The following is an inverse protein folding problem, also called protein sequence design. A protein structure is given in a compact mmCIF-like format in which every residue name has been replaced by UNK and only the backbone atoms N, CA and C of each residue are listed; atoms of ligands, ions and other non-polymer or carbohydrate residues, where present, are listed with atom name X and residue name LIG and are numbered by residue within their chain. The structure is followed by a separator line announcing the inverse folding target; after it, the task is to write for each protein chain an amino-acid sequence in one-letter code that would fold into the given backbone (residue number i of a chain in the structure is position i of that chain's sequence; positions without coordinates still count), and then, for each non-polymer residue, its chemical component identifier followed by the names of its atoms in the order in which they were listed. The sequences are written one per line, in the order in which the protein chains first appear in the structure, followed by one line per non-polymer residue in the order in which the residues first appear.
data_IF_056808367989
#
_entry.id   IF_056808367989
#
_cell.length_a   1.000
_cell.length_b   1.000
_cell.length_c   1.000
_cell.angle_alpha   90.00
_cell.angle_beta   90.00
_cell.angle_gamma   90.00
#
_symmetry.space_group_name_H-M   'P 1'
#
loop_
_entity.id
_entity.type
_entity.pdbx_description
1 polymer ?
#
# COMPACT_ATOMS: atom_id res chain seq x y z
N UNK A 1 17.82 -14.27 5.74
CA UNK A 1 17.89 -14.07 3.83
C UNK A 1 18.71 -13.23 3.27
N UNK A 2 19.12 -12.29 3.96
CA UNK A 2 19.83 -11.18 3.86
C UNK A 2 21.72 -11.65 3.83
N UNK A 3 21.79 -13.05 4.51
CA UNK A 3 23.07 -13.10 4.97
C UNK A 3 23.29 -14.37 3.76
N UNK A 4 22.21 -15.13 3.18
CA UNK A 4 22.99 -15.35 1.95
C UNK A 4 22.63 -15.32 0.87
N UNK A 5 23.24 -14.90 0.04
CA UNK A 5 23.25 -14.09 -1.64
C UNK A 5 22.70 -15.02 -2.24
N UNK A 6 23.17 -16.61 -2.69
CA UNK A 6 22.21 -17.31 -3.38
C UNK A 6 20.95 -17.58 -3.27
N UNK A 7 20.49 -17.09 -1.79
CA UNK A 7 18.77 -17.40 -1.64
C UNK A 7 18.53 -16.05 -1.87
N UNK A 8 18.76 -15.11 -1.89
CA UNK A 8 18.19 -13.82 -1.62
C UNK A 8 18.38 -13.12 -3.01
N UNK A 9 18.69 -14.03 -3.84
CA UNK A 9 18.93 -13.15 -5.51
C UNK A 9 17.46 -14.00 -6.23
N UNK A 10 16.83 -15.20 -5.68
CA UNK A 10 16.02 -15.74 -5.98
C UNK A 10 14.63 -15.33 -5.07
N UNK A 11 14.34 -14.61 -4.35
CA UNK A 11 13.38 -14.08 -3.18
C UNK A 11 12.42 -13.05 -3.22
N UNK A 12 11.45 -12.78 -3.04
CA UNK A 12 10.78 -11.77 -2.86
C UNK A 12 9.89 -11.87 -1.95
N UNK A 13 10.23 -10.76 -0.74
CA UNK A 13 9.21 -10.38 0.38
C UNK A 13 7.91 -9.32 0.11
N UNK A 14 6.88 -9.96 0.18
CA UNK A 14 5.62 -9.01 0.31
C UNK A 14 5.55 -8.59 1.76
N UNK A 15 5.06 -7.58 1.61
CA UNK A 15 4.95 -6.83 3.38
C UNK A 15 3.04 -6.33 2.83
N UNK A 16 1.79 -6.56 3.12
CA UNK A 16 0.65 -6.30 3.22
C UNK A 16 0.51 -6.29 4.22
N UNK A 17 -0.82 -5.57 4.72
CA UNK A 17 -1.75 -5.14 5.88
C UNK A 17 -3.33 -5.91 5.18
N UNK A 18 -3.51 -6.33 6.46
CA UNK A 18 -5.04 -7.44 6.17
C UNK A 18 -6.12 -6.18 5.74
N UNK A 19 -6.19 -5.07 6.76
CA UNK A 19 -7.30 -4.26 6.95
C UNK A 19 -6.50 -3.33 6.90
N UNK A 20 -7.24 -1.90 7.04
CA UNK A 20 -7.18 -0.66 6.65
C UNK A 20 -6.65 0.47 8.50
N UNK A 21 -7.03 -0.48 9.65
CA UNK A 21 -7.12 0.12 10.91
C UNK A 21 -7.81 1.23 11.44
N UNK A 22 -8.81 1.16 10.73
CA UNK A 22 -9.86 2.07 11.16
C UNK A 22 -9.78 3.69 10.81
N UNK A 23 -8.90 3.95 10.00
CA UNK A 23 -8.24 4.71 9.44
C UNK A 23 -8.82 5.32 8.14
N UNK A 24 -9.13 7.05 8.13
CA UNK A 24 -9.36 7.36 7.03
C UNK A 24 -8.81 7.78 6.01
N UNK A 25 -9.16 6.83 4.48
CA UNK A 25 -9.19 6.96 3.28
C UNK A 25 -9.78 7.55 2.32
N UNK A 26 -8.83 8.73 1.87
CA UNK A 26 -9.81 9.10 0.77
C UNK A 26 -10.15 8.65 -0.92
N UNK A 27 -9.63 7.50 -1.04
CA UNK A 27 -9.81 6.78 -2.00
C UNK A 27 -11.05 5.79 -2.25
N UNK A 28 -11.87 6.05 -2.73
CA UNK A 28 -13.25 5.40 -3.26
C UNK A 28 -12.51 4.12 -3.49
N UNK A 29 -13.30 2.80 -2.93
CA UNK A 29 -12.88 1.62 -3.56
C UNK A 29 -13.60 1.30 -5.09
N UNK A 30 -13.10 0.42 -5.80
CA UNK A 30 -13.75 0.05 -6.83
C UNK A 30 -14.74 -1.26 -6.44
N UNK A 31 -15.80 -0.99 -7.30
CA UNK A 31 -16.96 -2.04 -6.63
C UNK A 31 -17.08 -2.46 -7.95
N UNK A 32 -17.84 -3.53 -7.81
CA UNK A 32 -18.49 -4.33 -8.90
C UNK A 32 -19.84 -3.69 -9.26
N UNK A 33 -20.16 -4.01 -10.73
CA UNK A 33 -21.52 -3.37 -10.79
C UNK A 33 -23.01 -4.16 -10.36
N UNK A 34 -23.92 -4.22 -9.93
CA UNK A 34 -24.77 -5.08 -9.52
C UNK A 34 -25.21 -6.15 -10.86
N UNK A 35 -25.17 -7.33 -9.97
CA UNK A 35 -25.38 -8.71 -10.67
C UNK A 35 -23.76 -9.51 -10.81
N UNK A 36 -22.63 -8.78 -11.06
CA UNK A 36 -21.77 -9.29 -11.58
C UNK A 36 -21.35 -10.64 -10.31
N UNK A 37 -21.55 -11.79 -10.66
CA UNK A 37 -21.25 -13.34 -10.36
C UNK A 37 -20.08 -13.37 -9.26
N UNK A 38 -20.19 -14.01 -8.22
CA UNK A 38 -19.18 -13.81 -6.66
C UNK A 38 -18.84 -12.42 -6.19
N UNK A 39 -19.21 -11.23 -6.72
CA UNK A 39 -18.62 -9.61 -6.06
C UNK A 39 -19.48 -9.48 -5.68
N UNK A 40 -20.80 -10.10 -4.85
CA UNK A 40 -21.72 -9.41 -4.35
C UNK A 40 -22.59 -10.71 -2.56
N UNK A 41 -22.82 -10.16 -2.01
CA UNK A 41 -23.08 -10.83 -0.56
C UNK A 41 -24.09 -11.45 -0.95
N UNK A 42 -24.17 -12.58 -1.51
CA UNK A 42 -25.76 -13.73 -1.78
C UNK A 42 -26.18 -14.36 -0.70
N UNK A 43 -25.64 -14.51 0.57
CA UNK A 43 -25.98 -15.15 1.36
C UNK A 43 -27.64 -15.87 1.94
N UNK A 44 -28.49 -16.40 1.74
CA UNK A 44 -30.12 -16.12 2.00
C UNK A 44 -30.18 -15.98 3.21
N UNK A 45 -29.74 -16.38 4.21
CA UNK A 45 -29.55 -16.11 5.98
C UNK A 45 -29.44 -14.71 5.99
N UNK A 46 -28.99 -13.80 5.12
CA UNK A 46 -28.41 -12.17 5.64
C UNK A 46 -29.26 -11.78 6.60
N UNK A 47 -30.49 -12.13 6.90
CA UNK A 47 -31.58 -11.38 7.72
C UNK A 47 -31.32 -11.88 9.04
N UNK A 48 -30.91 -13.17 9.26
CA UNK A 48 -31.06 -13.64 10.61
C UNK A 48 -29.30 -13.57 11.29
N UNK A 49 -28.90 -13.09 10.48
CA UNK A 49 -27.06 -12.65 11.14
C UNK A 49 -27.65 -11.22 11.80
N UNK A 50 -27.23 -11.65 13.77
CA UNK A 50 -27.29 -10.15 14.06
C UNK A 50 -26.07 -8.94 13.51
N UNK A 51 -26.30 -8.08 13.12
CA UNK A 51 -25.49 -7.18 12.80
C UNK A 51 -25.21 -6.76 11.21
N UNK A 52 -26.27 -7.66 10.52
CA UNK A 52 -25.59 -7.68 8.98
C UNK A 52 -26.53 -6.06 8.71
N UNK A 53 -26.98 -6.17 9.48
CA UNK A 53 -28.26 -5.17 8.85
C UNK A 53 -28.94 -5.38 6.83
N UNK A 54 -28.66 -6.95 6.88
CA UNK A 54 -29.55 -7.53 5.78
C UNK A 54 -28.38 -6.78 4.75
N UNK A 55 -27.94 -6.18 4.33
CA UNK A 55 -26.89 -5.61 3.42
C UNK A 55 -26.49 -6.64 2.47
N UNK A 56 -27.19 -6.65 1.34
CA UNK A 56 -26.57 -7.90 -0.08
C UNK A 56 -25.35 -6.56 -1.31
N UNK A 57 -24.58 -5.81 -0.43
CA UNK A 57 -23.93 -4.81 -1.31
C UNK A 57 -23.01 -5.46 -2.04
N UNK A 58 -21.89 -5.17 -2.56
CA UNK A 58 -20.95 -5.68 -3.72
C UNK A 58 -20.16 -5.95 -2.40
N UNK A 59 -19.06 -6.86 -2.87
CA UNK A 59 -17.70 -6.93 -1.67
C UNK A 59 -16.67 -6.09 -1.98
N UNK A 60 -16.29 -5.28 -2.96
CA UNK A 60 -15.73 -4.88 -3.71
C UNK A 60 -14.19 -4.83 -3.35
N UNK A 61 -12.75 -4.00 -3.31
CA UNK A 61 -11.65 -4.39 -3.31
C UNK A 61 -10.75 -3.47 -1.63
N UNK A 62 -12.38 -3.17 -0.74
CA UNK A 62 -12.00 -2.29 -0.01
C UNK A 62 -11.43 -1.30 0.47
N UNK A 63 -10.83 -0.58 1.76
CA UNK A 63 -10.51 0.15 1.78
C UNK A 63 -8.79 0.20 1.36
N UNK A 64 -7.68 1.20 0.58
CA UNK A 64 -6.40 0.51 0.41
C UNK A 64 -5.39 0.44 1.70
N UNK A 65 -4.79 -0.71 1.74
CA UNK A 65 -3.66 -0.73 2.57
C UNK A 65 -2.13 -0.32 1.81
N UNK A 66 -0.99 -0.51 2.75
CA UNK A 66 0.07 -0.22 2.39
C UNK A 66 0.29 -1.78 1.57
N UNK A 67 1.08 -1.68 0.93
CA UNK A 67 1.55 -2.53 0.31
C UNK A 67 3.11 -2.69 -0.02
N UNK A 68 4.12 -3.36 0.32
CA UNK A 68 5.26 -2.96 0.27
C UNK A 68 6.02 -4.21 -0.23
N UNK A 69 7.35 -4.43 -2.08
CA UNK A 69 8.05 -4.95 -2.26
C UNK A 69 9.10 -5.01 -2.44
N UNK A 70 9.99 -6.19 -1.54
CA UNK A 70 11.36 -5.95 -1.27
C UNK A 70 11.99 -7.47 -2.07
N UNK A 71 12.50 -7.14 -3.04
CA UNK A 71 13.42 -7.87 -3.94
C UNK A 71 14.60 -7.58 -4.40
N UNK A 72 15.64 -8.31 -4.84
CA UNK A 72 17.22 -7.91 -5.60
C UNK A 72 16.02 -7.53 -7.09
N UNK A 73 14.88 -8.17 -7.38
CA UNK A 73 14.04 -7.17 -9.06
C UNK A 73 13.12 -6.15 -8.37
N UNK A 74 12.97 -5.57 -7.84
CA UNK A 74 12.36 -4.47 -7.26
C UNK A 74 13.61 -3.13 -7.30
N UNK A 75 14.65 -3.14 -7.70
CA UNK A 75 15.67 -2.12 -8.12
C UNK A 75 15.29 -0.78 -8.45
N UNK A 76 15.69 -0.03 -6.99
CA UNK A 76 16.05 1.58 -7.66
C UNK A 76 14.39 2.17 -6.98
N UNK A 77 14.23 3.80 -7.10
CA UNK A 77 12.96 4.30 -6.62
C UNK A 77 11.78 3.91 -7.48
N UNK A 78 10.88 2.78 -6.96
CA UNK A 78 9.80 2.67 -7.86
C UNK A 78 8.71 2.24 -7.13
N UNK A 79 7.94 3.23 -7.57
CA UNK A 79 6.90 3.73 -7.18
C UNK A 79 5.47 2.69 -8.11
N UNK A 80 4.99 1.26 -7.92
CA UNK A 80 3.74 1.28 -9.07
C UNK A 80 2.58 2.00 -8.42
N UNK A 81 1.87 2.39 -9.27
CA UNK A 81 0.60 2.62 -9.05
C UNK A 81 -0.50 1.95 -9.64
N UNK A 82 -0.38 0.55 -10.43
CA UNK A 82 -1.30 0.09 -10.79
C UNK A 82 -2.57 -0.58 -9.66
N UNK A 83 -3.70 -1.15 -10.07
CA UNK A 83 -4.21 -1.33 -8.93
C UNK A 83 -4.28 -2.97 -8.64
N UNK A 84 -4.30 -2.94 -7.20
CA UNK A 84 -3.96 -4.13 -6.71
C UNK A 84 -4.67 -4.07 -5.76
N UNK A 85 -4.93 -5.44 -5.51
CA UNK A 85 -5.72 -6.25 -4.20
C UNK A 85 -4.87 -7.32 -3.51
N UNK A 86 -5.99 -7.91 -2.55
CA UNK A 86 -4.65 -9.35 -1.95
C UNK A 86 -5.01 -10.45 -2.79
N UNK A 87 -5.94 -10.66 -3.98
CA UNK A 87 -5.74 -11.49 -4.79
C UNK A 87 -4.75 -11.55 -6.27
N UNK A 88 -4.26 -10.49 -6.31
CA UNK A 88 -3.29 -9.90 -6.61
C UNK A 88 -1.66 -10.52 -6.47
N UNK A 89 -2.04 -10.83 -5.00
CA UNK A 89 -0.66 -11.89 -4.57
C UNK A 89 -0.81 -13.59 -5.20
N UNK A 90 -2.22 -13.87 -5.17
CA UNK A 90 -2.39 -15.13 -5.94
C UNK A 90 -2.09 -14.86 -7.34
N UNK A 91 -2.83 -13.96 -7.95
CA UNK A 91 -2.39 -13.43 -9.57
C UNK A 91 -1.12 -13.60 -9.99
N UNK A 92 0.27 -13.27 -8.62
CA UNK A 92 1.36 -13.33 -8.82
C UNK A 92 1.88 -14.73 -9.09
N UNK A 93 1.47 -15.35 -7.90
CA UNK A 93 1.88 -16.64 -8.14
C UNK A 93 1.78 -17.32 -8.89
N UNK A 94 -0.25 -17.30 -9.54
CA UNK A 94 -0.23 -18.30 -10.64
C UNK A 94 0.14 -17.98 -12.26
N UNK A 95 1.03 -16.42 -12.20
CA UNK A 95 1.62 -15.94 -13.23
C UNK A 95 3.25 -16.37 -13.65
N UNK A 96 3.58 -17.22 -12.34
CA UNK A 96 5.05 -17.06 -11.92
C UNK A 96 5.21 -18.81 -11.77
N UNK A 97 3.91 -19.56 -11.68
CA UNK A 97 4.16 -20.51 -11.29
C UNK A 97 2.98 -21.75 -12.12
N UNK A 98 2.28 -21.21 -13.38
CA UNK A 98 1.40 -21.55 -13.56
C UNK A 98 0.46 -22.85 -12.91
N UNK A 99 -0.26 -22.15 -11.24
CA UNK A 99 -1.09 -22.53 -10.66
C UNK A 99 -2.53 -21.83 -10.90
N UNK A 100 -3.11 -22.71 -11.32
CA UNK A 100 -4.57 -21.82 -11.44
C UNK A 100 -5.13 -21.15 -10.11
N UNK A 101 -5.82 -20.24 -10.47
CA UNK A 101 -6.90 -19.67 -8.94
C UNK A 101 -8.05 -19.65 -9.69
N UNK A 102 -8.65 -20.87 -9.28
CA UNK A 102 -10.32 -20.83 -9.76
C UNK A 102 -10.78 -19.95 -9.32
N UNK A 103 -11.16 -19.63 -8.17
CA UNK A 103 -11.86 -18.83 -7.40
C UNK A 103 -11.87 -17.40 -7.57
N UNK A 104 -10.94 -16.81 -8.06
CA UNK A 104 -10.85 -15.63 -8.64
C UNK A 104 -11.79 -15.22 -9.85
N UNK A 105 -12.80 -14.04 -9.88
CA UNK A 105 -13.42 -13.75 -10.27
C UNK A 105 -12.82 -12.83 -11.54
N UNK A 106 -13.97 -13.11 -12.98
CA UNK A 106 -13.65 -12.33 -13.86
C UNK A 106 -13.20 -10.91 -13.93
N UNK A 107 -14.36 -10.03 -12.80
CA UNK A 107 -14.41 -8.87 -12.39
C UNK A 107 -13.38 -8.69 -12.15
N UNK A 108 -12.56 -9.30 -11.08
CA UNK A 108 -11.03 -8.60 -10.11
C UNK A 108 -10.24 -9.02 -11.14
N UNK A 109 -10.16 -10.19 -12.22
CA UNK A 109 -9.07 -10.12 -13.33
C UNK A 109 -9.17 -9.02 -14.06
N UNK A 110 -10.00 -8.07 -14.12
CA UNK A 110 -10.40 -7.25 -15.38
C UNK A 110 -10.00 -5.75 -14.73
N UNK A 111 -10.00 -5.72 -13.25
CA UNK A 111 -9.74 -4.66 -12.05
C UNK A 111 -8.95 -4.65 -11.67
N UNK A 112 -8.19 -5.59 -11.46
CA UNK A 112 -6.66 -5.60 -10.57
C UNK A 112 -5.35 -6.71 -11.23
N UNK A 113 -4.58 -6.16 -11.16
CA UNK A 113 -3.31 -6.18 -12.28
C UNK A 113 -2.76 -7.63 -11.07
N UNK A 114 -1.88 -8.34 -11.68
CA UNK A 114 -0.99 -9.47 -11.20
C UNK A 114 0.12 -9.50 -10.46
N UNK A 115 0.22 -8.12 -10.19
CA UNK A 115 1.91 -7.42 -9.47
C UNK A 115 3.51 -7.74 -10.12
N UNK A 116 3.21 -8.31 -11.40
CA UNK A 116 4.35 -8.45 -11.90
C UNK A 116 4.89 -6.63 -12.45
N UNK A 117 4.33 -6.06 -12.24
CA UNK A 117 4.63 -4.20 -12.39
C UNK A 117 5.61 -3.84 -11.47
N UNK A 118 5.25 -4.71 -9.89
CA UNK A 118 6.19 -4.28 -9.21
C UNK A 118 8.03 -4.97 -9.33
N UNK A 119 8.13 -5.82 -9.86
CA UNK A 119 9.26 -6.36 -10.65
C UNK A 119 10.06 -5.46 -11.96
N UNK A 120 11.18 -5.08 -11.76
CA UNK A 120 12.10 -5.10 -12.96
C UNK A 120 13.36 -5.93 -13.65
N UNK A 121 12.12 -7.20 -14.09
CA UNK A 121 12.85 -8.49 -15.00
C UNK A 121 13.40 -7.90 -16.42
N UNK A 122 13.37 -6.65 -16.64
CA UNK A 122 14.50 -7.06 -17.87
C UNK A 122 16.44 -6.71 -17.87
N UNK A 123 16.36 -5.95 -16.15
CA UNK A 123 17.65 -5.93 -15.45
C UNK A 123 18.34 -7.34 -14.86
N UNK A 124 19.72 -7.91 -14.56
CA UNK A 124 19.76 -9.19 -13.75
C UNK A 124 19.58 -8.19 -12.54
N UNK A 125 19.30 -9.26 -11.77
CA UNK A 125 18.97 -9.08 -9.99
C UNK A 125 20.15 -8.43 -9.33
N UNK A 126 19.69 -6.88 -8.40
CA UNK A 126 20.58 -6.70 -7.29
C UNK A 126 20.57 -7.02 -6.41
N UNK A 127 21.72 -7.74 -5.82
CA UNK A 127 20.98 -8.50 -4.01
C UNK A 127 22.10 -7.02 -3.10
N UNK A 128 22.81 -6.36 -3.55
CA UNK A 128 23.41 -5.48 -2.79
C UNK A 128 22.77 -4.88 -1.85
N UNK A 129 23.32 -4.59 -0.56
CA UNK A 129 22.22 -4.18 0.59
C UNK A 129 21.83 -2.75 -0.23
N UNK A 130 21.29 -2.64 0.33
CA UNK A 130 20.63 -0.97 -0.17
C UNK A 130 21.21 -0.23 1.27
N UNK A 131 21.90 1.42 -0.13
CA UNK A 131 22.54 2.27 1.11
C UNK A 131 21.81 2.92 1.91
N UNK A 132 21.06 2.92 3.34
CA UNK A 132 20.33 3.50 4.08
C UNK A 132 21.12 4.94 4.02
N UNK A 133 20.98 6.09 4.11
CA UNK A 133 21.64 7.18 4.00
C UNK A 133 21.37 7.51 5.47
N UNK A 134 22.17 7.46 6.92
CA UNK A 134 22.00 7.85 7.86
C UNK A 134 20.63 8.96 8.13
N UNK A 135 19.80 8.32 8.79
CA UNK A 135 18.42 9.44 9.06
C UNK A 135 18.57 10.63 9.41
N UNK A 136 19.76 10.66 10.22
CA UNK A 136 20.03 11.94 11.30
C UNK A 136 20.75 12.80 10.31
N UNK A 137 21.45 12.57 9.19
CA UNK A 137 22.06 13.59 8.42
C UNK A 137 21.28 14.45 7.56
N UNK A 138 20.35 13.49 7.32
CA UNK A 138 19.38 13.77 6.26
C UNK A 138 17.97 14.91 6.90
N UNK A 139 17.82 14.45 8.75
CA UNK A 139 17.42 15.67 9.07
C UNK A 139 18.18 16.60 9.59
N UNK A 140 19.10 16.62 9.87
CA UNK A 140 20.12 17.99 9.92
C UNK A 140 19.73 19.37 9.26
N UNK A 141 19.27 19.34 8.11
CA UNK A 141 18.61 20.87 7.34
C UNK A 141 17.06 21.24 7.83
N UNK A 142 16.63 20.04 8.82
CA UNK A 142 14.89 20.40 9.05
C UNK A 142 15.19 20.18 10.43
N UNK A 143 16.23 19.99 11.41
CA UNK A 143 16.41 20.95 12.51
C UNK A 143 16.21 22.15 13.18
N UNK A 144 16.96 22.86 12.14
CA UNK A 144 16.08 24.27 12.70
C UNK A 144 14.88 24.41 12.50
N UNK A 145 13.84 23.78 11.79
CA UNK A 145 12.60 24.41 12.00
C UNK A 145 12.03 23.18 13.39
N UNK A 146 12.67 22.46 14.14
CA UNK A 146 12.79 21.89 15.44
C UNK A 146 13.69 22.92 16.68
N UNK A 147 14.40 23.52 16.61
CA UNK A 147 14.95 24.70 17.27
C UNK A 147 14.27 25.07 18.11
N UNK A 148 13.08 26.06 17.82
CA UNK A 148 11.98 26.75 18.76
C UNK A 148 11.59 25.71 19.54
N UNK A 149 11.44 24.24 19.69
CA UNK A 149 11.23 23.08 20.55
C UNK A 149 12.66 22.63 21.42
N UNK A 150 12.91 22.97 20.23
CA UNK A 150 14.88 22.60 21.54
C UNK A 150 14.90 23.50 22.75
N UNK A 151 14.69 24.58 22.04
CA UNK A 151 15.26 25.36 22.92
C UNK A 151 14.08 26.09 23.98
N UNK A 152 12.84 25.62 23.86
CA UNK A 152 11.53 25.75 24.56
C UNK A 152 12.22 24.32 25.40
N UNK A 153 13.41 23.50 25.56
CA UNK A 153 13.36 22.09 26.23
C UNK A 153 12.22 21.56 25.97
N UNK A 154 11.55 21.02 24.91
CA UNK A 154 10.60 19.93 24.89
C UNK A 154 10.90 19.07 24.08
N UNK A 155 12.05 18.68 23.88
CA UNK A 155 13.00 17.39 23.28
C UNK A 155 13.06 15.82 24.49
N UNK A 156 12.49 16.29 25.54
CA UNK A 156 13.05 15.26 26.43
C UNK A 156 11.04 15.29 27.39
N UNK A 157 10.37 15.16 26.71
CA UNK A 157 9.32 14.35 27.18
C UNK A 157 7.93 15.28 28.14
N UNK A 158 8.24 16.02 28.61
CA UNK A 158 7.57 16.83 29.94
C UNK A 158 7.72 18.39 29.67
N UNK A 159 8.07 19.45 28.69
CA UNK A 159 7.85 19.88 28.11
C UNK A 159 7.15 20.51 27.59
N UNK A 160 5.50 21.70 27.17
CA UNK A 160 5.14 21.56 26.65
C UNK A 160 5.80 21.98 24.74
N UNK A 161 6.12 21.13 23.90
CA UNK A 161 6.18 21.54 22.49
C UNK A 161 5.16 22.54 22.01
N UNK A 162 5.99 23.29 21.33
CA UNK A 162 4.93 24.21 20.26
C UNK A 162 4.31 23.88 19.63
N UNK A 163 2.75 23.99 20.01
CA UNK A 163 1.58 22.76 19.53
C UNK A 163 1.95 22.81 17.93
N UNK A 164 1.94 21.98 17.04
CA UNK A 164 1.76 22.40 15.60
C UNK A 164 0.71 23.37 15.39
N UNK A 165 0.82 24.46 14.79
CA UNK A 165 -0.48 25.38 14.91
C UNK A 165 -1.46 24.53 13.82
N UNK A 166 -2.66 24.33 14.45
CA UNK A 166 -3.94 23.25 13.40
C UNK A 166 -3.79 24.62 12.85
N UNK A 167 -4.14 24.64 11.45
CA UNK A 167 -4.70 26.03 10.60
C UNK A 167 -6.28 25.96 11.05
N UNK A 168 -6.62 27.02 11.03
CA UNK A 168 -8.08 27.38 11.25
C UNK A 168 -8.67 28.73 10.34
N UNK A 169 -9.49 28.51 9.72
CA UNK A 169 -10.36 27.45 10.24
C UNK A 169 -9.89 25.60 10.03
N UNK A 170 -10.53 24.79 10.68
CA UNK A 170 -10.12 23.43 9.77
C UNK A 170 -11.54 23.37 9.13
N UNK A 171 -10.63 23.21 7.67
CA UNK A 171 -11.16 22.93 6.63
C UNK A 171 -11.01 21.36 6.40
N UNK A 172 -12.11 20.15 5.89
CA UNK A 172 -11.62 19.15 5.37
C UNK A 172 -10.56 19.25 4.44
N UNK A 173 -9.79 18.39 4.00
CA UNK A 173 -8.68 18.57 2.73
C UNK A 173 -9.77 17.81 1.66
N UNK A 174 -9.63 18.96 0.49
CA UNK A 174 -10.48 18.70 -0.43
C UNK A 174 -9.97 17.18 -0.80
N UNK A 175 -10.38 16.75 -1.67
CA UNK A 175 -10.19 15.31 -2.49
C UNK A 175 -9.24 16.12 -3.68
N UNK A 176 -7.56 15.39 -3.59
CA UNK A 176 -7.12 15.83 -5.35
C UNK A 176 -8.10 15.23 -6.24
N UNK A 177 -8.45 16.61 -7.45
CA UNK A 177 -9.43 15.63 -8.47
C UNK A 177 -8.15 15.26 -9.30
N UNK A 178 -6.66 15.29 -9.30
CA UNK A 178 -5.96 14.30 -10.22
C UNK A 178 -5.06 13.56 -9.01
N UNK A 179 -4.76 12.58 -9.58
CA UNK A 179 -3.61 11.81 -8.81
C UNK A 179 -1.98 12.22 -8.74
N UNK A 180 -1.92 13.09 -8.13
CA UNK A 180 -0.46 13.40 -7.49
C UNK A 180 0.52 12.25 -7.51
N UNK A 181 0.33 11.55 -8.53
CA UNK A 181 0.97 10.25 -8.12
C UNK A 181 2.63 10.47 -8.34
N UNK A 182 2.87 10.21 -7.27
CA UNK A 182 4.32 10.87 -6.95
C UNK A 182 5.22 9.89 -7.96
N UNK A 183 5.81 10.55 -8.80
CA UNK A 183 7.30 9.93 -9.55
C UNK A 183 7.98 9.32 -8.46
N UNK A 184 8.51 7.99 -8.34
CA UNK A 184 9.54 8.12 -9.16
C UNK A 184 9.84 7.35 -10.02
N UNK A 185 9.61 8.14 -11.40
CA UNK A 185 9.99 7.69 -12.83
C UNK A 185 11.69 7.55 -12.41
N UNK A 186 12.25 6.00 -12.28
CA UNK A 186 13.96 5.86 -12.39
C UNK A 186 13.87 6.31 -13.93
N UNK A 187 15.19 7.08 -14.02
CA UNK A 187 15.16 7.99 -15.48
C UNK A 187 15.80 6.28 -15.97
N UNK A 188 15.08 6.34 -17.92
CA UNK A 188 15.66 5.68 -18.50
C UNK A 188 16.38 4.57 -17.98
#
# INVERSE_FOLDING_TARGET
MLSNPAVWEKNALIISYDECGSFFDHVTPPTAPPGTPGEYVTVPDIDAVSGSGGIRGPIGLGYRVPCIVISPYSRGPLVVSDTFDHTSQLRLIETRFGVPVPNLTPWRRSVTEDMTSAFNFAVPPNPSRPKLDPPLLNALPRLPQCVPNAVLGSLGGAAVANPYRVPYPQVPPTQETTPARPTPSGPC
#
